data_IF_802355897361
#
_entry.id   IF_802355897361
#
_cell.length_a   1.000
_cell.length_b   1.000
_cell.length_c   1.000
_cell.angle_alpha   90.00
_cell.angle_beta   90.00
_cell.angle_gamma   90.00
#
_symmetry.space_group_name_H-M   'P 1'
#
loop_
_entity.id
_entity.type
_entity.pdbx_description
1 polymer ?
#
# COMPACT_ATOMS: atom_id res chain seq x y z
N UNK A 1 8.94 52.80 79.10
CA UNK A 1 8.51 52.01 78.19
C UNK A 1 9.54 51.38 77.65
N UNK A 2 9.54 49.95 77.31
CA UNK A 2 10.43 48.79 76.54
C UNK A 2 9.53 48.91 74.99
N UNK A 3 9.91 47.65 74.37
CA UNK A 3 10.70 48.02 73.04
C UNK A 3 10.33 48.04 71.67
N UNK A 4 11.09 48.32 70.86
CA UNK A 4 11.24 47.54 69.38
C UNK A 4 12.47 47.39 68.66
N UNK A 5 13.71 46.54 68.14
CA UNK A 5 13.80 45.47 67.58
C UNK A 5 13.79 45.94 66.43
N UNK A 6 15.17 45.98 66.31
CA UNK A 6 16.31 45.61 65.03
C UNK A 6 15.66 44.78 64.24
N UNK A 7 15.24 45.32 63.04
CA UNK A 7 14.41 44.10 61.91
C UNK A 7 16.18 44.23 60.85
N UNK A 8 16.34 43.13 60.84
CA UNK A 8 17.06 42.22 59.50
C UNK A 8 16.36 42.28 58.30
N UNK A 9 16.45 42.89 57.35
CA UNK A 9 16.04 42.81 55.47
C UNK A 9 16.84 42.35 55.14
N UNK A 10 17.18 41.17 54.70
CA UNK A 10 18.19 40.65 53.25
C UNK A 10 16.97 40.78 51.91
N UNK A 11 17.73 41.19 51.14
CA UNK A 11 16.89 41.69 49.71
C UNK A 11 16.45 40.68 49.39
N UNK A 12 15.02 40.19 49.06
CA UNK A 12 14.53 39.16 48.35
C UNK A 12 15.34 38.50 47.16
N UNK A 13 15.12 37.17 47.24
CA UNK A 13 15.27 36.17 45.66
C UNK A 13 15.13 36.94 44.70
N UNK A 14 15.94 36.58 43.80
CA UNK A 14 16.04 37.08 42.18
C UNK A 14 14.51 35.67 41.76
N UNK A 15 14.13 36.80 41.02
CA UNK A 15 12.88 36.00 40.50
C UNK A 15 13.18 34.70 39.36
N UNK A 16 12.59 32.99 39.53
CA UNK A 16 13.22 32.52 38.97
C UNK A 16 11.58 32.47 38.07
N UNK A 17 11.67 33.36 37.16
CA UNK A 17 10.51 33.02 35.47
C UNK A 17 10.92 32.02 35.17
N UNK A 18 10.02 31.13 34.77
CA UNK A 18 9.88 30.37 33.68
C UNK A 18 10.57 28.79 33.88
N UNK A 19 9.71 28.15 34.27
CA UNK A 19 9.56 26.27 34.17
C UNK A 19 8.61 26.06 33.74
N UNK A 20 8.25 26.74 32.19
CA UNK A 20 7.49 26.04 30.92
C UNK A 20 8.13 25.13 30.92
N UNK A 21 7.76 23.90 31.60
CA UNK A 21 8.03 22.44 31.02
C UNK A 21 7.33 22.06 29.35
N UNK A 22 8.04 22.87 28.30
CA UNK A 22 7.27 22.62 27.30
C UNK A 22 7.93 21.56 26.77
N UNK A 23 6.75 20.34 26.58
CA UNK A 23 7.48 19.32 25.83
C UNK A 23 7.48 19.19 24.51
N UNK A 24 8.11 19.97 23.92
CA UNK A 24 8.08 19.83 22.62
C UNK A 24 8.55 18.80 21.95
N UNK A 25 7.68 18.39 20.73
CA UNK A 25 7.73 17.18 19.59
C UNK A 25 9.20 17.76 19.18
N UNK A 26 10.55 16.94 19.23
CA UNK A 26 11.40 17.20 18.70
C UNK A 26 11.24 17.11 16.91
N UNK A 27 11.13 18.10 16.17
CA UNK A 27 10.84 18.64 15.13
C UNK A 27 12.18 18.57 14.93
N UNK A 28 12.65 17.84 13.82
CA UNK A 28 14.17 17.35 13.14
C UNK A 28 13.81 18.94 12.15
N UNK A 29 15.05 19.23 11.67
CA UNK A 29 15.47 20.35 10.68
C UNK A 29 15.51 19.80 9.28
N UNK A 30 14.81 20.39 8.83
CA UNK A 30 14.63 19.72 7.19
C UNK A 30 15.95 20.03 6.59
N UNK A 31 16.69 20.60 6.98
CA UNK A 31 17.82 20.17 6.55
C UNK A 31 18.88 19.60 6.34
N UNK A 32 18.86 18.69 7.78
CA UNK A 32 19.53 17.89 8.44
C UNK A 32 19.41 16.07 7.88
N UNK A 33 20.24 15.40 7.83
CA UNK A 33 19.66 14.00 7.11
C UNK A 33 18.82 13.60 8.22
N UNK A 34 17.76 12.55 7.48
CA UNK A 34 16.57 11.94 8.73
C UNK A 34 17.50 10.67 9.45
N UNK A 35 17.25 10.94 10.47
CA UNK A 35 17.83 10.16 11.70
C UNK A 35 17.25 8.50 10.86
N UNK A 36 18.51 8.21 11.25
CA UNK A 36 18.25 6.66 11.32
C UNK A 36 16.93 5.84 11.77
N UNK A 37 16.16 5.40 10.76
CA UNK A 37 15.27 4.80 11.29
C UNK A 37 15.19 3.30 12.07
N UNK A 38 15.16 3.44 13.46
CA UNK A 38 15.68 2.17 14.01
C UNK A 38 15.29 0.73 13.48
N UNK A 39 15.21 -0.14 14.10
CA UNK A 39 15.27 -1.73 14.24
C UNK A 39 13.32 -2.01 14.12
N UNK A 40 12.40 -1.12 14.25
CA UNK A 40 10.98 -0.73 13.75
C UNK A 40 10.83 -1.03 12.29
N UNK A 41 12.02 0.15 11.70
CA UNK A 41 11.43 0.54 10.31
C UNK A 41 11.60 -1.00 9.49
N UNK A 42 12.79 -1.69 9.91
CA UNK A 42 14.28 -2.94 9.11
C UNK A 42 12.67 -3.90 9.11
N UNK A 43 12.11 -3.72 10.24
CA UNK A 43 11.31 -4.86 10.92
C UNK A 43 9.97 -4.62 9.84
N UNK A 44 9.47 -3.70 9.18
CA UNK A 44 8.02 -3.20 9.04
C UNK A 44 8.56 -3.22 7.16
N UNK A 45 9.83 -2.89 6.87
CA UNK A 45 10.02 -3.11 5.65
C UNK A 45 10.23 -4.98 5.30
N UNK A 46 10.47 -5.44 5.87
CA UNK A 46 10.90 -6.92 5.78
C UNK A 46 9.61 -7.56 5.47
N UNK A 47 8.52 -6.94 6.72
CA UNK A 47 6.98 -7.37 6.94
C UNK A 47 6.29 -6.87 5.69
N UNK A 48 6.15 -6.21 5.19
CA UNK A 48 5.64 -5.62 3.28
C UNK A 48 6.52 -6.51 2.36
N UNK A 49 8.05 -6.77 2.59
CA UNK A 49 8.36 -7.71 1.24
C UNK A 49 8.14 -9.13 1.59
N UNK A 50 7.43 -9.54 2.89
CA UNK A 50 6.56 -10.80 2.40
C UNK A 50 5.60 -10.46 1.84
N UNK A 51 5.05 -11.86 1.34
CA UNK A 51 4.44 -11.73 -0.06
C UNK A 51 2.71 -11.85 0.65
N UNK A 52 2.21 -10.83 0.73
CA UNK A 52 0.66 -11.45 1.50
C UNK A 52 0.23 -12.78 0.60
N UNK A 53 0.25 -14.30 1.93
CA UNK A 53 -0.44 -15.35 0.96
C UNK A 53 -1.22 -15.31 -0.33
N UNK A 54 -0.58 -15.28 -1.37
CA UNK A 54 -2.09 -15.62 -2.72
C UNK A 54 -3.42 -16.38 -1.85
N UNK A 55 -4.30 -15.46 -2.16
CA UNK A 55 -5.49 -16.42 -1.81
C UNK A 55 -5.22 -17.75 -3.25
N UNK A 56 -5.62 -18.83 -2.64
CA UNK A 56 -5.72 -20.20 -3.40
C UNK A 56 -6.22 -20.03 -4.47
N UNK A 57 -5.32 -20.35 -5.43
CA UNK A 57 -6.01 -20.70 -6.95
C UNK A 57 -7.08 -21.67 -6.82
N UNK A 58 -8.47 -21.01 -6.58
CA UNK A 58 -9.47 -21.58 -6.48
C UNK A 58 -9.54 -22.36 -8.06
N UNK A 59 -9.70 -23.88 -8.42
CA UNK A 59 -9.60 -24.04 -9.72
C UNK A 59 -11.32 -24.23 -9.79
N UNK A 60 -11.65 -23.36 -10.34
CA UNK A 60 -13.41 -23.11 -11.13
C UNK A 60 -13.36 -22.80 -12.46
N UNK A 61 -13.55 -23.90 -13.10
CA UNK A 61 -13.97 -23.22 -14.93
C UNK A 61 -14.98 -24.35 -14.89
N UNK A 62 -16.46 -23.85 -15.05
CA UNK A 62 -16.34 -23.14 -16.75
C UNK A 62 -17.20 -21.23 -16.28
N UNK A 63 -16.72 -20.22 -17.19
CA UNK A 63 -17.66 -19.45 -16.64
C UNK A 63 -17.10 -18.38 -15.56
N UNK A 64 -16.76 -17.16 -15.74
CA UNK A 64 -16.34 -16.44 -14.90
C UNK A 64 -18.12 -16.00 -14.07
N UNK A 65 -18.45 -16.83 -12.84
CA UNK A 65 -19.60 -16.06 -12.04
C UNK A 65 -19.11 -15.30 -10.86
N UNK A 66 -17.60 -14.95 -10.73
CA UNK A 66 -17.37 -14.70 -9.73
C UNK A 66 -15.89 -14.69 -10.04
N UNK A 67 -15.33 -12.99 -8.87
CA UNK A 67 -14.11 -12.43 -9.31
C UNK A 67 -13.15 -13.95 -8.89
N UNK A 68 -12.08 -13.86 -9.84
CA UNK A 68 -11.26 -14.31 -9.85
C UNK A 68 -9.35 -13.19 -9.76
N UNK A 69 -8.44 -14.03 -9.02
CA UNK A 69 -7.21 -13.46 -8.45
C UNK A 69 -6.48 -14.33 -9.30
N UNK A 70 -5.26 -13.64 -10.07
CA UNK A 70 -4.02 -14.21 -10.97
C UNK A 70 -2.92 -13.89 -10.36
N UNK A 71 -1.93 -14.45 -10.01
CA UNK A 71 -0.49 -13.97 -9.44
C UNK A 71 0.54 -14.46 -10.16
N UNK A 72 1.60 -13.92 -10.44
CA UNK A 72 2.74 -13.82 -11.07
C UNK A 72 3.43 -14.82 -10.45
N UNK A 73 4.80 -15.13 -10.78
CA UNK A 73 5.68 -17.04 -10.02
C UNK A 73 6.86 -16.00 -8.68
N UNK A 74 6.94 -14.74 -8.78
CA UNK A 74 7.27 -14.04 -8.09
C UNK A 74 6.58 -13.07 -7.57
N UNK A 75 5.11 -13.11 -7.38
CA UNK A 75 4.17 -12.38 -6.77
C UNK A 75 4.31 -10.79 -6.80
N UNK A 76 5.14 -10.40 -7.98
CA UNK A 76 5.01 -8.63 -8.07
C UNK A 76 4.07 -8.51 -8.77
N UNK A 77 3.43 -9.61 -9.77
CA UNK A 77 2.15 -8.65 -10.70
C UNK A 77 0.88 -9.51 -10.33
N UNK A 78 -0.49 -8.72 -9.65
CA UNK A 78 -1.67 -9.51 -9.51
C UNK A 78 -2.76 -8.76 -10.49
N UNK A 79 -3.01 -10.22 -10.63
CA UNK A 79 -4.91 -9.40 -11.85
C UNK A 79 -5.71 -10.47 -10.97
N UNK A 80 -6.68 -9.09 -10.92
CA UNK A 80 -8.39 -9.74 -10.10
C UNK A 80 -9.18 -9.37 -11.64
N UNK A 81 -9.92 -10.50 -11.47
CA UNK A 81 -11.02 -10.24 -12.74
C UNK A 81 -12.34 -10.20 -11.99
N UNK A 82 -12.91 -9.41 -12.21
CA UNK A 82 -14.45 -8.89 -11.83
C UNK A 82 -15.25 -9.14 -13.17
N UNK A 83 -16.36 -10.34 -13.63
CA UNK A 83 -17.26 -10.25 -14.45
C UNK A 83 -18.43 -8.92 -13.66
N UNK A 84 -18.90 -8.25 -14.50
CA UNK A 84 -20.10 -7.16 -14.26
C UNK A 84 -20.91 -7.64 -15.56
N UNK A 85 -22.32 -7.37 -15.38
CA UNK A 85 -23.19 -6.91 -16.26
C UNK A 85 -22.49 -6.29 -17.58
N UNK A 86 -21.21 -5.16 -17.22
CA UNK A 86 -21.58 -4.24 -18.47
C UNK A 86 -20.08 -4.98 -19.21
N UNK A 87 -19.51 -6.07 -19.18
CA UNK A 87 -18.55 -6.92 -19.36
C UNK A 87 -17.98 -7.12 -18.33
N UNK A 88 -16.44 -7.03 -18.68
CA UNK A 88 -15.02 -7.41 -17.89
C UNK A 88 -14.36 -6.40 -16.71
N UNK A 89 -14.16 -6.05 -15.59
CA UNK A 89 -13.21 -5.29 -14.66
C UNK A 89 -12.26 -6.08 -14.25
N UNK A 90 -10.84 -5.51 -15.08
CA UNK A 90 -9.83 -6.16 -15.26
C UNK A 90 -8.93 -5.25 -13.59
N UNK A 91 -8.22 -5.67 -12.24
CA UNK A 91 -7.83 -4.88 -12.06
C UNK A 91 -6.53 -5.52 -11.48
N UNK A 92 -5.53 -4.50 -12.39
CA UNK A 92 -3.77 -5.08 -12.38
C UNK A 92 -3.42 -4.30 -11.37
N UNK A 93 -2.45 -4.95 -10.39
CA UNK A 93 -1.24 -4.65 -9.31
C UNK A 93 0.18 -5.15 -9.83
N UNK A 94 0.40 -4.22 -9.35
CA UNK A 94 2.14 -4.37 -9.58
C UNK A 94 3.18 -3.43 -8.64
N UNK A 95 4.02 -4.53 -7.96
CA UNK A 95 5.18 -3.95 -7.01
C UNK A 95 6.05 -3.34 -8.42
N UNK A 96 6.28 -1.99 -7.76
CA UNK A 96 7.33 -1.47 -8.28
C UNK A 96 8.43 -1.88 -7.70
N UNK A 97 10.24 -1.37 -8.26
CA UNK A 97 11.28 -1.46 -7.37
C UNK A 97 11.64 -0.95 -5.97
N UNK A 98 10.95 0.48 -5.77
CA UNK A 98 10.95 0.93 -4.76
C UNK A 98 9.94 0.94 -3.80
N UNK A 99 9.30 -0.35 -3.45
CA UNK A 99 8.30 -0.66 -2.36
C UNK A 99 7.09 -0.11 -2.48
N UNK A 100 6.76 0.86 -3.87
CA UNK A 100 5.16 1.28 -3.93
C UNK A 100 4.72 0.30 -5.06
N UNK A 101 3.36 0.63 -5.20
CA UNK A 101 2.21 -0.55 -5.53
C UNK A 101 1.45 0.41 -6.69
N UNK A 102 1.95 0.09 -7.68
CA UNK A 102 0.50 0.47 -8.66
C UNK A 102 -0.60 -0.55 -8.77
N UNK A 103 -1.67 0.22 -9.11
CA UNK A 103 -3.03 -0.59 -9.27
C UNK A 103 -3.17 0.64 -10.36
N UNK A 104 -3.81 -0.57 -11.55
CA UNK A 104 -4.48 0.32 -12.59
C UNK A 104 -6.14 -0.96 -12.98
N UNK A 105 -7.18 0.08 -12.86
CA UNK A 105 -8.69 -0.30 -13.11
C UNK A 105 -8.63 -0.58 -14.84
N UNK A 106 -9.09 -1.13 -15.00
CA UNK A 106 -9.64 -1.54 -16.61
C UNK A 106 -10.89 -2.26 -17.06
N UNK A 107 -11.85 -1.65 -18.10
CA UNK A 107 -13.13 -2.19 -17.89
C UNK A 107 -13.33 -2.56 -19.04
N UNK A 108 -13.94 -3.63 -19.81
CA UNK A 108 -13.93 -4.45 -21.16
C UNK A 108 -15.25 -4.57 -20.82
N UNK A 109 -15.75 -3.68 -22.15
CA UNK A 109 -17.70 -4.10 -22.50
C UNK A 109 -17.13 -5.29 -23.39
N UNK A 110 -16.30 -5.74 -24.31
CA UNK A 110 -16.64 -6.59 -24.96
C UNK A 110 -15.10 -7.72 -25.14
N UNK A 111 -15.21 -9.24 -25.91
CA UNK A 111 -14.19 -9.39 -25.92
C UNK A 111 -13.35 -8.82 -26.88
N UNK A 112 -13.11 -8.39 -28.15
CA UNK A 112 -12.24 -7.57 -28.58
C UNK A 112 -11.71 -6.62 -28.54
N UNK A 113 -12.26 -6.11 -27.67
CA UNK A 113 -11.73 -4.92 -26.32
C UNK A 113 -10.69 -5.04 -25.46
N UNK A 114 -11.18 -6.67 -24.80
CA UNK A 114 -9.92 -7.24 -24.33
C UNK A 114 -9.12 -7.89 -24.92
N UNK A 115 -9.33 -8.57 -26.24
CA UNK A 115 -8.50 -8.71 -26.75
C UNK A 115 -7.00 -7.71 -27.22
N UNK A 116 -7.88 -7.02 -27.68
CA UNK A 116 -6.81 -5.74 -28.21
C UNK A 116 -5.50 -5.40 -26.89
N UNK A 117 -6.52 -4.96 -25.59
CA UNK A 117 -5.49 -5.00 -24.17
C UNK A 117 -4.56 -6.01 -23.89
N UNK A 118 -5.03 -7.00 -24.55
CA UNK A 118 -3.83 -8.57 -24.09
C UNK A 118 -3.14 -8.64 -25.24
N UNK A 119 -3.48 -8.16 -26.25
CA UNK A 119 -2.32 -8.37 -27.83
C UNK A 119 -0.93 -7.25 -26.55
N UNK A 120 -1.21 -6.16 -26.27
CA UNK A 120 0.02 -4.48 -25.63
C UNK A 120 0.14 -5.31 -24.75
N UNK A 121 0.04 -6.26 -24.22
CA UNK A 121 -0.04 -6.66 -22.52
C UNK A 121 1.39 -7.32 -22.45
N UNK A 122 2.71 -6.50 -21.64
CA UNK A 122 3.88 -6.99 -21.87
C UNK A 122 4.14 -8.14 -21.41
N UNK A 123 3.16 -8.96 -19.87
CA UNK A 123 3.21 -9.69 -19.40
C UNK A 123 3.12 -11.38 -20.30
N UNK A 124 2.51 -11.22 -21.85
CA UNK A 124 2.69 -12.49 -22.60
C UNK A 124 3.92 -12.64 -22.85
N UNK A 125 5.34 -11.81 -22.46
CA UNK A 125 6.76 -12.55 -22.46
C UNK A 125 7.11 -12.52 -21.21
N UNK A 126 6.68 -11.90 -20.03
CA UNK A 126 7.60 -11.91 -18.73
C UNK A 126 6.93 -13.31 -18.18
N UNK A 127 5.68 -13.48 -18.38
CA UNK A 127 4.80 -14.55 -17.37
C UNK A 127 4.26 -15.36 -18.84
N UNK A 128 4.22 -15.77 -19.52
CA UNK A 128 3.53 -16.58 -20.63
C UNK A 128 2.20 -17.90 -19.82
N UNK A 129 2.54 -18.37 -18.76
CA UNK A 129 1.91 -18.62 -18.07
C UNK A 129 0.40 -18.22 -17.47
N UNK A 130 0.99 -17.15 -16.49
CA UNK A 130 -0.25 -16.00 -15.95
C UNK A 130 -0.57 -15.38 -17.24
N UNK A 131 -0.09 -15.00 -18.32
CA UNK A 131 -0.65 -14.19 -19.19
C UNK A 131 -1.81 -15.40 -20.31
N UNK A 132 -1.74 -16.70 -20.17
CA UNK A 132 -2.06 -17.81 -20.73
C UNK A 132 -3.72 -17.79 -19.69
N UNK A 133 -3.26 -17.60 -18.18
CA UNK A 133 -4.44 -17.93 -17.54
C UNK A 133 -5.26 -16.85 -17.51
N UNK A 134 -4.53 -15.35 -17.54
CA UNK A 134 -5.59 -13.89 -17.79
C UNK A 134 -6.56 -14.09 -19.29
N UNK A 135 -5.89 -14.67 -20.09
CA UNK A 135 -6.78 -14.81 -21.52
C UNK A 135 -8.04 -15.59 -21.34
N UNK A 136 -7.71 -16.53 -20.48
CA UNK A 136 -8.69 -17.92 -20.56
C UNK A 136 -9.58 -17.56 -19.78
N UNK A 137 -9.45 -16.82 -18.32
CA UNK A 137 -10.65 -16.51 -17.30
C UNK A 137 -11.51 -14.77 -17.84
N UNK A 138 -10.48 -14.12 -18.06
CA UNK A 138 -11.01 -13.22 -19.08
C UNK A 138 -12.00 -13.36 -20.10
N UNK A 139 -12.12 -14.22 -21.00
CA UNK A 139 -12.82 -14.89 -21.86
C UNK A 139 -13.68 -15.27 -21.20
N UNK A 140 -13.68 -16.36 -20.38
CA UNK A 140 -14.98 -17.19 -19.41
C UNK A 140 -16.09 -15.88 -19.11
N UNK A 141 -15.63 -14.76 -18.75
CA UNK A 141 -16.33 -13.50 -18.54
C UNK A 141 -17.37 -13.11 -20.17
N UNK A 142 -17.27 -13.23 -20.60
CA UNK A 142 -18.02 -12.73 -22.17
C UNK A 142 -18.98 -13.93 -22.61
N UNK A 143 -18.39 -15.79 -22.03
CA UNK A 143 -19.31 -16.69 -22.44
C UNK A 143 -20.41 -16.92 -22.12
N UNK A 144 -21.50 -16.50 -21.00
CA UNK A 144 -21.58 -16.91 -19.62
C UNK A 144 -23.15 -15.86 -20.28
N UNK A 145 -24.48 -16.61 -20.36
CA UNK A 145 -25.99 -16.13 -20.06
C UNK A 145 -25.49 -15.02 -19.09
N UNK A 146 -26.14 -13.63 -19.33
CA UNK A 146 -26.32 -12.28 -18.50
C UNK A 146 -27.77 -12.83 -17.83
#
# INVERSE_FOLDING_TARGET
>A
MKPNRMASNAPPAERDDATHRSGHRRIDSLDQPARPLGAKRAALQLRRQRPTRAPRQSSATPGLRSACTLTSCDGRTTFTLHPTTEGLLVDRTQLQLIGSRLTQSMVFADQPSFDRWCSAEPLRFEDAVLFGHLVREGHGAFIGPW
#
